data_IF_400784525381
#
_entry.id   IF_400784525381
#
_cell.length_a   1.000
_cell.length_b   1.000
_cell.length_c   1.000
_cell.angle_alpha   90.00
_cell.angle_beta   90.00
_cell.angle_gamma   90.00
#
_symmetry.space_group_name_H-M   'P 1'
#
loop_
_entity.id
_entity.type
_entity.pdbx_description
1 polymer ?
#
# COMPACT_ATOMS: atom_id res chain seq x y z
N UNK A 1 6.74 21.32 -15.45
CA UNK A 1 6.56 23.34 -15.11
C UNK A 1 7.71 23.07 -14.51
N UNK A 2 8.70 24.10 -15.04
CA UNK A 2 10.22 24.43 -14.55
C UNK A 2 10.05 25.87 -13.85
N UNK A 3 10.39 26.00 -12.33
CA UNK A 3 10.27 27.54 -12.35
C UNK A 3 11.45 27.47 -11.61
N UNK A 4 12.87 27.78 -12.21
CA UNK A 4 14.01 27.70 -11.82
C UNK A 4 14.44 29.27 -11.21
N UNK A 5 13.78 30.35 -11.48
CA UNK A 5 13.32 31.50 -10.30
C UNK A 5 13.23 31.62 -9.43
N UNK A 6 12.59 30.27 -8.91
CA UNK A 6 12.22 30.23 -7.56
C UNK A 6 13.08 30.19 -6.58
N UNK A 7 14.35 29.40 -7.19
CA UNK A 7 15.39 29.15 -6.05
C UNK A 7 16.56 30.93 -6.35
N UNK A 8 16.88 31.11 -5.22
CA UNK A 8 18.20 32.41 -5.06
C UNK A 8 19.25 31.89 -5.02
N UNK A 9 20.28 32.91 -5.16
CA UNK A 9 21.64 32.38 -5.74
C UNK A 9 22.35 31.72 -4.63
N UNK A 10 21.56 31.66 -3.04
CA UNK A 10 22.40 31.22 -1.73
C UNK A 10 21.68 29.53 -1.98
N UNK A 11 20.28 29.53 -2.26
CA UNK A 11 19.77 28.32 -2.50
C UNK A 11 20.38 27.27 -3.30
N UNK A 12 20.48 28.17 -5.16
CA UNK A 12 21.47 27.03 -6.19
C UNK A 12 23.18 26.97 -5.30
N UNK A 13 23.73 27.69 -4.30
CA UNK A 13 24.87 27.13 -4.07
C UNK A 13 25.15 26.23 -3.15
N UNK A 14 23.90 25.94 -2.50
CA UNK A 14 23.14 24.70 -1.09
C UNK A 14 23.31 23.73 -1.68
N UNK A 15 22.67 23.81 -2.89
CA UNK A 15 21.95 22.38 -3.69
C UNK A 15 23.49 21.94 -4.48
N UNK A 16 24.48 22.49 -4.78
CA UNK A 16 25.33 22.74 -5.57
C UNK A 16 26.65 21.78 -4.12
N UNK A 17 26.29 22.06 -3.29
CA UNK A 17 27.02 20.97 -2.13
C UNK A 17 26.84 19.63 -2.13
N UNK A 18 26.02 19.47 -2.90
CA UNK A 18 24.93 18.11 -2.83
C UNK A 18 25.66 17.47 -3.84
N UNK A 19 25.49 17.61 -5.20
CA UNK A 19 25.41 17.24 -6.62
C UNK A 19 25.46 18.77 -7.34
N UNK A 20 26.11 18.46 -8.58
CA UNK A 20 26.04 19.72 -9.83
C UNK A 20 24.30 19.95 -10.03
N UNK A 21 24.30 20.93 -10.10
CA UNK A 21 22.44 21.36 -10.63
C UNK A 21 22.11 21.00 -11.70
N UNK A 22 23.21 20.51 -12.79
CA UNK A 22 22.59 19.54 -13.88
C UNK A 22 22.14 18.07 -13.51
N UNK A 23 22.53 17.60 -12.33
CA UNK A 23 22.36 16.45 -12.06
C UNK A 23 20.77 16.50 -11.30
N UNK A 24 20.32 17.57 -10.15
CA UNK A 24 19.77 17.79 -9.77
C UNK A 24 18.69 18.05 -11.00
N UNK A 25 18.69 18.32 -12.00
CA UNK A 25 17.72 18.84 -12.67
C UNK A 25 17.41 17.50 -13.81
N UNK A 26 18.18 16.64 -13.92
CA UNK A 26 17.90 15.04 -13.81
C UNK A 26 17.12 14.45 -13.93
N UNK A 27 17.53 14.34 -12.35
CA UNK A 27 16.91 13.48 -11.59
C UNK A 27 15.54 13.69 -10.71
N UNK A 28 15.25 14.93 -10.95
CA UNK A 28 13.82 15.94 -10.73
C UNK A 28 13.16 16.17 -12.15
N UNK A 29 13.03 16.47 -13.00
CA UNK A 29 12.60 16.43 -14.32
C UNK A 29 11.64 15.40 -15.24
N UNK A 30 11.49 13.89 -14.73
CA UNK A 30 10.66 13.40 -14.66
C UNK A 30 9.33 13.42 -13.73
N UNK A 31 8.42 12.50 -14.79
CA UNK A 31 7.09 12.49 -13.70
C UNK A 31 6.98 10.82 -13.32
N UNK A 32 8.09 10.42 -13.39
CA UNK A 32 7.80 8.89 -12.84
C UNK A 32 9.04 8.57 -12.06
N UNK A 33 10.37 9.04 -11.40
CA UNK A 33 11.25 8.96 -10.67
C UNK A 33 11.97 10.29 -10.26
N UNK A 34 11.53 9.97 -8.87
CA UNK A 34 12.88 11.30 -8.06
C UNK A 34 14.39 10.39 -7.76
N UNK A 35 14.00 8.70 -7.86
CA UNK A 35 14.67 8.40 -7.12
C UNK A 35 16.07 8.42 -7.96
N UNK A 36 16.38 8.20 -8.95
CA UNK A 36 17.80 8.57 -9.93
C UNK A 36 18.63 9.29 -9.01
N UNK A 37 18.00 10.73 -8.14
CA UNK A 37 18.85 11.23 -7.31
C UNK A 37 19.72 10.61 -6.11
N UNK A 38 19.04 9.93 -5.68
CA UNK A 38 19.97 9.41 -4.70
C UNK A 38 20.78 8.43 -5.37
N UNK A 39 21.33 7.80 -6.28
CA UNK A 39 22.13 7.20 -6.45
C UNK A 39 23.24 7.81 -7.24
N UNK A 40 23.61 9.22 -7.46
CA UNK A 40 24.23 10.25 -7.46
C UNK A 40 25.56 9.77 -6.80
N UNK A 41 27.03 9.46 -7.31
CA UNK A 41 28.26 9.27 -6.58
C UNK A 41 28.24 10.32 -5.48
N UNK A 42 28.15 9.73 -4.00
CA UNK A 42 28.24 10.83 -2.96
C UNK A 42 26.88 11.09 -2.55
N UNK A 43 25.77 11.42 -3.31
CA UNK A 43 24.61 12.47 -2.55
C UNK A 43 24.18 11.80 -1.18
N UNK A 44 24.26 10.53 -1.04
CA UNK A 44 23.41 10.21 0.84
C UNK A 44 24.49 11.05 1.81
N UNK A 45 26.08 10.83 1.61
CA UNK A 45 26.92 11.10 2.51
C UNK A 45 26.50 12.98 2.30
N UNK A 46 26.79 13.21 1.30
CA UNK A 46 26.71 14.77 1.32
C UNK A 46 25.42 15.66 2.03
N UNK A 47 24.02 14.66 1.17
CA UNK A 47 23.25 15.05 1.34
C UNK A 47 22.82 15.26 3.15
N UNK A 48 23.27 13.83 3.58
CA UNK A 48 22.84 13.71 5.09
C UNK A 48 23.81 15.34 6.05
N UNK A 49 24.24 15.66 5.64
CA UNK A 49 25.66 16.41 6.07
C UNK A 49 24.78 18.06 5.93
N UNK A 50 24.05 18.13 5.24
CA UNK A 50 23.10 19.38 4.97
C UNK A 50 21.42 19.13 4.86
N UNK A 51 21.04 18.23 5.82
CA UNK A 51 19.83 17.58 6.29
C UNK A 51 18.97 18.72 6.69
N UNK A 52 19.20 19.62 7.50
CA UNK A 52 18.49 20.90 7.94
C UNK A 52 18.45 21.98 6.87
N UNK A 53 19.51 22.26 6.40
CA UNK A 53 19.42 23.68 5.29
C UNK A 53 18.81 23.04 4.61
N UNK A 54 18.79 22.03 3.71
CA UNK A 54 18.08 21.30 2.62
C UNK A 54 16.51 21.16 2.93
N UNK A 55 16.34 20.93 4.03
CA UNK A 55 15.00 20.41 4.91
C UNK A 55 13.96 22.25 4.95
N UNK A 56 14.66 22.90 5.22
CA UNK A 56 14.40 24.38 4.96
C UNK A 56 14.34 25.08 3.96
N UNK A 57 15.25 24.48 2.75
CA UNK A 57 14.92 25.22 1.49
C UNK A 57 13.85 24.35 0.96
N UNK A 58 13.47 22.90 1.17
CA UNK A 58 12.20 22.37 0.75
C UNK A 58 11.21 23.11 1.12
N UNK A 59 11.28 23.37 2.90
CA UNK A 59 9.92 23.95 3.02
C UNK A 59 9.27 25.47 2.60
N UNK A 60 10.52 26.44 2.33
CA UNK A 60 10.96 27.91 1.48
C UNK A 60 9.98 27.69 -0.06
N UNK A 61 10.54 26.51 -0.66
CA UNK A 61 9.87 26.06 -2.00
C UNK A 61 8.28 26.02 -1.93
N UNK A 62 8.06 24.99 -0.72
CA UNK A 62 6.74 25.05 -0.68
C UNK A 62 5.38 25.85 -0.51
N UNK A 63 6.23 27.39 0.48
CA UNK A 63 5.84 28.14 0.71
C UNK A 63 5.71 29.27 -0.89
N UNK A 64 7.01 28.98 -1.58
CA UNK A 64 6.89 30.25 -2.58
C UNK A 64 6.29 29.76 -3.50
N UNK A 65 6.54 28.11 -4.16
CA UNK A 65 5.86 27.65 -5.50
C UNK A 65 4.86 26.64 -5.03
N UNK A 66 4.38 26.75 -4.39
CA UNK A 66 3.18 25.55 -4.09
C UNK A 66 2.77 25.25 -5.34
N UNK A 67 1.95 25.79 -6.24
CA UNK A 67 1.64 25.28 -7.26
C UNK A 67 2.29 23.78 -8.02
N UNK A 68 3.90 24.45 -8.23
CA UNK A 68 4.96 23.64 -8.74
C UNK A 68 4.92 22.17 -8.41
N UNK A 69 4.74 22.38 -6.87
CA UNK A 69 5.15 21.45 -5.80
C UNK A 69 4.08 20.62 -5.91
N UNK A 70 2.50 20.72 -6.16
CA UNK A 70 1.69 19.92 -6.30
C UNK A 70 1.37 19.44 -7.70
N UNK A 71 2.01 20.08 -8.88
CA UNK A 71 1.78 19.64 -10.09
C UNK A 71 2.68 18.57 -9.97
N UNK A 72 4.34 19.08 -9.70
CA UNK A 72 4.65 17.31 -9.54
C UNK A 72 4.63 16.67 -9.05
N UNK A 73 4.19 16.81 -7.42
CA UNK A 73 3.44 15.29 -6.89
C UNK A 73 2.35 14.99 -7.84
N UNK A 74 0.99 15.68 -8.66
CA UNK A 74 -0.16 14.55 -9.12
C UNK A 74 0.80 14.12 -9.88
N UNK A 75 1.66 14.80 -11.54
CA UNK A 75 2.57 13.90 -12.44
C UNK A 75 2.93 12.37 -11.97
N UNK A 76 3.86 12.56 -10.54
CA UNK A 76 4.29 11.29 -10.12
C UNK A 76 3.53 10.42 -9.51
N UNK A 77 2.04 11.23 -8.73
CA UNK A 77 1.17 10.40 -7.97
C UNK A 77 0.17 9.81 -9.36
N UNK A 78 0.20 10.27 -10.61
CA UNK A 78 -0.51 10.03 -11.40
C UNK A 78 -0.56 8.34 -12.30
N UNK A 79 1.17 7.78 -11.74
CA UNK A 79 1.62 6.14 -12.20
C UNK A 79 0.14 5.21 -10.65
N UNK A 80 -0.27 5.92 -9.80
CA UNK A 80 -1.13 4.82 -9.18
C UNK A 80 -2.30 4.25 -9.85
N UNK A 81 -2.90 5.63 -10.83
CA UNK A 81 -3.82 5.10 -11.70
C UNK A 81 -3.83 4.53 -13.18
N UNK A 82 -2.51 4.63 -13.37
CA UNK A 82 -2.32 4.38 -14.89
C UNK A 82 -1.39 3.13 -15.61
N UNK A 83 -2.50 1.73 -15.75
CA UNK A 83 -2.19 0.93 -16.24
C UNK A 83 -1.50 0.80 -17.09
N UNK A 84 -0.97 1.83 -18.19
CA UNK A 84 0.19 1.47 -19.39
C UNK A 84 0.49 2.80 -19.34
N UNK A 85 1.14 3.38 -18.41
CA UNK A 85 2.59 4.71 -18.85
C UNK A 85 3.94 4.49 -19.94
N UNK A 86 3.85 5.10 -20.30
CA UNK A 86 5.49 5.19 -21.17
C UNK A 86 6.63 4.33 -20.99
N UNK A 87 7.83 4.69 -21.81
CA UNK A 87 8.74 3.33 -21.29
C UNK A 87 8.99 3.92 -19.69
N UNK A 88 9.09 5.39 -19.69
CA UNK A 88 10.08 5.80 -18.52
C UNK A 88 9.26 5.38 -17.25
N UNK A 89 8.34 5.87 -16.76
CA UNK A 89 7.68 5.13 -16.04
C UNK A 89 6.86 3.89 -15.77
N UNK A 90 7.05 2.82 -16.35
CA UNK A 90 7.50 1.09 -16.49
C UNK A 90 7.81 0.44 -14.62
N UNK A 91 7.03 -0.49 -14.74
CA UNK A 91 7.44 -0.87 -13.22
C UNK A 91 9.31 -1.05 -12.92
N UNK A 92 9.73 -0.54 -12.10
CA UNK A 92 11.10 -0.35 -11.83
C UNK A 92 11.55 -1.99 -11.04
N UNK A 93 12.26 -2.66 -11.30
CA UNK A 93 12.51 -3.86 -10.51
C UNK A 93 13.92 -3.13 -10.29
N UNK A 94 14.47 -2.85 -8.83
CA UNK A 94 15.76 -2.82 -8.38
C UNK A 94 16.46 -3.94 -8.39
N UNK A 95 17.51 -3.85 -9.64
CA UNK A 95 18.68 -4.31 -9.27
C UNK A 95 18.70 -6.31 -8.93
N UNK A 96 17.42 -6.55 -9.32
CA UNK A 96 17.28 -7.91 -9.25
C UNK A 96 18.34 -8.94 -10.46
N UNK A 97 19.40 -8.47 -10.45
CA UNK A 97 20.56 -9.50 -11.18
C UNK A 97 20.33 -10.57 -10.24
N UNK A 98 19.85 -11.44 -10.84
CA UNK A 98 20.00 -12.53 -9.37
C UNK A 98 21.14 -13.66 -10.24
N UNK A 99 22.24 -14.04 -10.23
CA UNK A 99 23.15 -14.85 -10.27
C UNK A 99 22.50 -15.95 -10.37
N UNK A 100 23.12 -16.33 -11.45
CA UNK A 100 22.64 -18.29 -11.08
C UNK A 100 23.28 -18.90 -9.73
N UNK A 101 24.32 -18.26 -8.75
CA UNK A 101 24.13 -19.01 -7.74
C UNK A 101 24.23 -17.90 -6.71
N UNK A 102 23.36 -16.68 -6.32
CA UNK A 102 23.74 -15.93 -5.26
C UNK A 102 22.15 -15.10 -5.80
N UNK A 103 21.71 -14.35 -4.24
CA UNK A 103 20.65 -14.13 -4.23
C UNK A 103 20.40 -12.10 -3.80
N UNK A 104 20.51 -11.42 -4.50
CA UNK A 104 19.92 -10.11 -3.84
C UNK A 104 21.44 -9.27 -4.27
N UNK A 105 21.65 -8.21 -3.50
CA UNK A 105 22.37 -7.86 -3.70
C UNK A 105 24.34 -8.83 -3.29
N UNK A 106 24.17 -9.95 -3.39
CA UNK A 106 25.65 -10.77 -3.09
C UNK A 106 26.26 -10.80 -4.12
N UNK A 107 25.68 -9.65 -5.42
CA UNK A 107 26.73 -9.49 -6.24
C UNK A 107 27.20 -8.14 -6.06
N UNK A 108 27.14 -7.72 -5.22
CA UNK A 108 27.74 -6.06 -5.06
C UNK A 108 29.15 -6.07 -4.22
N UNK A 109 30.06 -5.22 -5.02
CA UNK A 109 31.68 -4.98 -3.94
C UNK A 109 31.71 -5.41 -2.76
N UNK A 110 30.84 -4.64 -2.35
CA UNK A 110 30.51 -4.38 -0.48
C UNK A 110 30.46 -5.84 -0.03
N UNK A 111 30.22 -6.53 -0.48
CA UNK A 111 29.74 -7.94 0.02
C UNK A 111 30.27 -8.82 -0.52
N UNK A 112 31.63 -8.57 -1.44
CA UNK A 112 32.36 -9.68 -2.12
C UNK A 112 33.19 -10.44 -0.78
N UNK A 113 33.31 -10.38 -0.17
CA UNK A 113 34.06 -10.61 0.98
C UNK A 113 33.71 -10.75 2.29
N UNK A 114 32.47 -11.30 2.39
CA UNK A 114 31.40 -11.32 3.41
C UNK A 114 32.10 -12.95 3.72
N UNK A 115 32.18 -13.30 4.49
CA UNK A 115 32.57 -14.71 4.68
C UNK A 115 31.31 -15.65 4.99
N UNK A 116 29.88 -15.05 4.38
CA UNK A 116 28.95 -15.80 4.69
C UNK A 116 28.43 -15.41 3.19
N UNK A 117 29.01 -15.26 1.97
CA UNK A 117 28.86 -14.79 1.03
C UNK A 117 28.17 -16.37 0.18
N UNK A 118 28.53 -17.15 0.55
CA UNK A 118 27.63 -18.55 0.30
C UNK A 118 26.20 -18.69 0.48
N UNK A 119 26.37 -18.27 1.47
CA UNK A 119 24.74 -18.53 2.28
C UNK A 119 23.82 -17.50 1.83
N UNK A 120 24.17 -16.77 0.84
CA UNK A 120 23.31 -16.28 -0.35
C UNK A 120 22.40 -16.49 -1.22
N UNK A 121 22.49 -17.49 -1.31
CA UNK A 121 22.04 -18.40 -2.67
C UNK A 121 20.90 -18.39 -2.38
N UNK A 122 19.58 -18.56 -3.21
CA UNK A 122 18.29 -18.91 -3.47
C UNK A 122 18.56 -20.07 -4.57
N UNK A 123 19.47 -21.15 -3.93
CA UNK A 123 19.08 -22.57 -4.49
C UNK A 123 17.63 -22.79 -4.48
N UNK A 124 16.32 -22.85 -5.74
CA UNK A 124 15.35 -23.69 -5.03
C UNK A 124 15.83 -25.24 -4.88
N UNK A 125 15.52 -26.03 -4.21
CA UNK A 125 15.57 -27.62 -3.68
C UNK A 125 16.10 -28.19 -4.95
N UNK A 126 15.66 -27.74 -6.13
CA UNK A 126 16.40 -28.98 -7.10
C UNK A 126 16.81 -28.09 -8.31
N UNK A 127 17.54 -28.48 -9.57
CA UNK A 127 17.60 -27.91 -10.57
C UNK A 127 16.53 -27.37 -11.75
N UNK A 128 15.47 -28.53 -11.68
CA UNK A 128 14.41 -28.20 -12.35
C UNK A 128 13.34 -27.16 -11.76
N UNK A 129 13.51 -27.06 -10.38
CA UNK A 129 12.83 -26.03 -10.40
C UNK A 129 13.26 -24.56 -9.99
N UNK A 130 14.84 -24.58 -10.22
CA UNK A 130 15.22 -23.33 -10.72
C UNK A 130 14.88 -22.59 -11.65
N UNK A 131 14.96 -23.33 -13.31
CA UNK A 131 14.79 -23.74 -14.45
C UNK A 131 13.61 -23.20 -14.79
N UNK A 132 12.58 -23.28 -14.00
CA UNK A 132 11.69 -23.43 -14.40
C UNK A 132 11.16 -21.96 -13.28
N UNK A 133 11.40 -21.60 -12.67
CA UNK A 133 11.21 -20.12 -11.79
C UNK A 133 12.09 -19.03 -12.79
N UNK A 134 13.07 -19.35 -13.03
CA UNK A 134 13.82 -18.25 -13.92
C UNK A 134 12.84 -18.28 -15.39
N UNK A 135 12.39 -19.16 -15.88
CA UNK A 135 11.63 -18.91 -16.95
C UNK A 135 10.04 -18.43 -16.66
N UNK A 136 9.74 -18.83 -15.40
CA UNK A 136 8.38 -17.76 -15.48
C UNK A 136 8.69 -16.15 -14.79
N UNK A 137 9.64 -16.46 -14.29
CA UNK A 137 10.27 -14.77 -13.89
C UNK A 137 10.35 -13.79 -15.66
N UNK A 138 11.48 -14.36 -16.17
CA UNK A 138 11.70 -13.86 -17.72
C UNK A 138 10.33 -14.17 -18.46
N UNK A 139 9.24 -15.03 -18.63
CA UNK A 139 7.68 -14.69 -19.13
C UNK A 139 6.84 -13.42 -18.61
N UNK A 140 7.10 -13.58 -16.86
CA UNK A 140 6.25 -12.12 -16.70
C UNK A 140 7.28 -11.27 -16.68
N UNK A 141 8.11 -10.72 -16.99
CA UNK A 141 8.77 -9.67 -17.18
C UNK A 141 8.61 -9.15 -18.57
N UNK A 142 8.13 -9.70 -19.69
CA UNK A 142 7.88 -9.57 -20.92
C UNK A 142 7.09 -8.09 -20.88
N UNK A 143 7.40 -6.97 -21.93
CA UNK A 143 7.21 -6.03 -21.76
C UNK A 143 5.44 -6.10 -21.85
N UNK A 144 4.90 -6.75 -22.94
CA UNK A 144 3.26 -7.11 -23.41
C UNK A 144 2.73 -7.47 -22.19
N UNK A 145 3.20 -8.06 -20.94
CA UNK A 145 2.11 -8.35 -19.75
C UNK A 145 2.43 -7.55 -18.66
N UNK A 146 3.70 -6.41 -18.63
CA UNK A 146 3.90 -5.87 -17.93
C UNK A 146 2.55 -4.90 -16.81
N UNK A 147 1.39 -4.98 -17.87
CA UNK A 147 0.72 -3.76 -17.19
C UNK A 147 -0.60 -4.81 -17.01
N UNK A 148 -0.52 -6.18 -17.12
CA UNK A 148 -1.14 -6.82 -16.59
C UNK A 148 -0.71 -7.56 -15.04
N UNK A 149 0.79 -8.05 -15.31
CA UNK A 149 1.13 -8.63 -14.25
C UNK A 149 1.57 -8.41 -12.73
N UNK A 150 2.44 -6.87 -13.58
CA UNK A 150 3.38 -5.93 -12.80
C UNK A 150 2.63 -4.42 -12.51
N UNK A 151 1.31 -4.53 -12.66
CA UNK A 151 1.23 -2.83 -12.61
C UNK A 151 -0.20 -3.28 -11.17
N UNK A 152 0.04 -2.27 -10.28
CA UNK A 152 -0.68 -2.29 -9.19
C UNK A 152 -1.91 -1.50 -9.40
N UNK A 153 -2.27 -0.23 -10.38
CA UNK A 153 -3.14 0.40 -11.09
C UNK A 153 -3.91 -0.09 -11.95
N UNK A 154 -3.29 -1.34 -12.84
CA UNK A 154 -4.16 -1.96 -13.27
C UNK A 154 -5.56 -3.49 -12.45
N UNK A 155 -4.35 -3.89 -11.34
CA UNK A 155 -5.13 -4.40 -10.06
C UNK A 155 -6.18 -3.84 -9.53
N UNK A 156 -5.76 -2.43 -9.42
CA UNK A 156 -6.57 -1.36 -8.38
C UNK A 156 -7.97 -1.11 -9.53
N UNK A 157 -7.86 -1.18 -10.37
CA UNK A 157 -9.40 -0.80 -11.07
C UNK A 157 -9.78 -2.36 -11.43
N UNK A 158 -9.40 -3.02 -11.51
CA UNK A 158 -10.04 -4.18 -11.34
C UNK A 158 -10.57 -4.95 -10.26
N UNK A 159 -10.08 -4.76 -8.78
CA UNK A 159 -10.30 -4.44 -7.53
C UNK A 159 -12.04 -3.58 -7.55
N UNK A 160 -11.96 -2.44 -7.93
CA UNK A 160 -12.83 -1.62 -7.84
C UNK A 160 -13.86 -1.86 -8.67
N UNK A 161 -13.70 -2.87 -9.78
CA UNK A 161 -14.92 -2.98 -10.69
C UNK A 161 -15.47 -4.05 -9.55
N UNK A 162 -14.98 -4.60 -9.33
CA UNK A 162 -14.90 -6.43 -8.79
C UNK A 162 -16.16 -6.22 -7.30
N UNK A 163 -15.59 -5.02 -6.47
CA UNK A 163 -15.97 -4.68 -5.56
C UNK A 163 -17.72 -3.71 -5.86
N UNK A 164 -17.61 -3.07 -6.66
CA UNK A 164 -18.68 -2.02 -6.97
C UNK A 164 -19.50 -3.12 -7.79
N UNK A 165 -18.92 -4.12 -8.53
CA UNK A 165 -20.22 -5.26 -9.01
C UNK A 165 -20.68 -5.95 -7.75
N UNK A 166 -19.93 -6.59 -7.16
CA UNK A 166 -20.64 -6.64 -6.12
C UNK A 166 -21.26 -6.17 -5.11
N UNK A 167 -20.91 -5.38 -4.10
CA UNK A 167 -22.06 -4.26 -3.84
C UNK A 167 -23.30 -4.11 -4.49
N UNK A 168 -23.46 -3.86 -5.84
CA UNK A 168 -24.57 -3.64 -6.83
C UNK A 168 -25.63 -4.82 -6.85
N UNK A 169 -24.88 -5.95 -6.85
CA UNK A 169 -25.09 -7.42 -6.84
C UNK A 169 -25.96 -7.83 -5.90
N UNK A 170 -25.46 -6.91 -4.68
CA UNK A 170 -25.66 -7.34 -3.27
C UNK A 170 -26.54 -6.34 -2.71
N UNK A 171 -26.82 -4.99 -3.33
CA UNK A 171 -28.11 -4.17 -2.67
C UNK A 171 -27.31 -3.33 -1.50
N UNK A 172 -25.76 -3.84 -1.48
CA UNK A 172 -25.54 -3.21 0.17
C UNK A 172 -24.33 -1.71 -0.50
N UNK A 173 -24.25 -0.90 -0.18
CA UNK A 173 -23.90 0.05 -0.67
C UNK A 173 -21.97 -0.25 0.76
N UNK A 174 -22.94 -0.45 2.10
CA UNK A 174 -21.57 -1.08 2.83
C UNK A 174 -20.37 -1.66 2.46
N UNK A 175 -20.62 -2.60 1.80
CA UNK A 175 -19.78 -3.52 0.48
C UNK A 175 -18.34 -2.50 -0.16
N UNK A 176 -19.22 -1.65 -0.57
CA UNK A 176 -17.90 -0.68 -0.96
C UNK A 176 -16.50 -0.08 -0.14
N UNK A 177 -16.55 -0.57 1.33
CA UNK A 177 -15.84 -0.22 2.19
C UNK A 177 -14.62 -0.84 1.94
N UNK A 178 -14.61 -1.98 1.49
CA UNK A 178 -13.95 -3.43 1.03
C UNK A 178 -12.83 -2.91 0.09
N UNK A 179 -13.05 -1.62 -0.64
CA UNK A 179 -12.37 -1.16 -1.68
C UNK A 179 -11.34 0.38 -1.21
N UNK A 180 -11.65 0.53 0.16
CA UNK A 180 -10.93 1.45 1.27
C UNK A 180 -9.16 0.82 1.65
N UNK A 181 -9.23 -0.41 1.48
CA UNK A 181 -7.63 -0.75 1.60
C UNK A 181 -7.06 -0.17 0.03
N UNK A 182 -7.73 -0.90 -1.08
CA UNK A 182 -6.83 -0.15 -2.77
C UNK A 182 -6.78 1.03 -2.39
N UNK A 183 -7.76 2.14 -2.15
CA UNK A 183 -7.71 3.83 -2.04
C UNK A 183 -7.16 4.04 -1.34
N UNK A 184 -6.64 3.39 0.13
CA UNK A 184 -5.89 3.64 1.35
C UNK A 184 -4.32 3.61 0.49
N UNK A 185 -3.80 2.53 -0.53
CA UNK A 185 -2.22 2.47 -1.11
C UNK A 185 -2.57 3.44 -1.99
N UNK A 186 -3.47 3.71 -2.94
CA UNK A 186 -3.53 4.50 -4.07
C UNK A 186 -3.31 6.04 -3.36
N UNK A 187 -3.83 6.36 -2.65
CA UNK A 187 -3.73 7.50 -1.91
C UNK A 187 -2.32 8.10 -1.30
N UNK A 188 -1.57 6.71 -0.54
CA UNK A 188 -0.38 6.84 0.13
C UNK A 188 0.60 6.90 -1.17
N UNK A 189 0.12 6.13 -2.76
CA UNK A 189 1.35 6.58 -3.71
C UNK A 189 1.17 7.55 -4.50
N UNK A 190 0.04 8.67 -4.40
CA UNK A 190 -0.29 9.98 -4.65
C UNK A 190 0.38 10.76 -3.68
N UNK A 191 0.50 10.49 -2.63
CA UNK A 191 1.47 11.18 -1.09
C UNK A 191 2.93 11.32 -1.01
N UNK A 192 3.62 9.70 -1.24
CA UNK A 192 4.40 9.22 -1.59
C UNK A 192 5.13 8.29 -2.85
N UNK A 193 5.36 8.43 -3.58
CA UNK A 193 5.96 7.88 -4.50
C UNK A 193 7.59 8.18 -5.49
N UNK A 194 8.24 7.74 -4.82
CA UNK A 194 9.54 8.28 -5.37
C UNK A 194 9.76 7.52 -6.60
N UNK A 195 9.37 6.40 -6.98
CA UNK A 195 9.36 5.65 -8.16
C UNK A 195 8.78 4.62 -8.89
N UNK A 196 8.18 4.46 -10.21
CA UNK A 196 7.03 2.79 -10.05
C UNK A 196 7.40 1.79 -9.59
N UNK A 197 8.43 1.44 -8.41
CA UNK A 197 8.15 0.10 -8.02
C UNK A 197 7.09 -0.88 -7.19
N UNK A 198 7.83 -2.14 -7.70
CA UNK A 198 6.84 -2.98 -6.65
C UNK A 198 5.97 -2.96 -5.25
N UNK A 199 7.48 -2.56 -4.37
CA UNK A 199 7.34 -1.93 -2.79
C UNK A 199 6.20 -0.88 -2.64
N UNK A 200 5.73 -0.07 -3.99
CA UNK A 200 4.52 1.08 -3.61
C UNK A 200 3.57 0.21 -4.11
N UNK A 201 3.37 -0.44 -4.70
CA UNK A 201 2.25 -0.88 -5.74
C UNK A 201 2.05 -2.30 -5.35
N UNK A 202 2.48 -3.07 -4.31
CA UNK A 202 2.45 -4.05 -3.56
C UNK A 202 1.03 -4.46 -3.22
N UNK A 203 0.46 -3.85 -2.42
CA UNK A 203 -1.47 -4.21 -2.35
C UNK A 203 -2.27 -4.18 -3.09
N UNK A 204 -2.07 -3.44 -3.94
CA UNK A 204 -3.42 -3.55 -5.30
C UNK A 204 -2.67 -4.87 -6.23
N UNK A 205 -1.55 -5.20 -6.08
CA UNK A 205 -1.24 -6.39 -6.78
C UNK A 205 -1.29 -7.70 -6.44
N UNK A 206 -1.55 -7.73 -4.78
CA UNK A 206 -2.06 -8.79 -3.59
C UNK A 206 -3.48 -9.14 -3.87
N UNK A 207 -4.30 -7.93 -3.49
CA UNK A 207 -5.36 -7.78 -2.95
C UNK A 207 -6.81 -7.60 -3.99
N UNK A 208 -6.24 -6.78 -4.85
CA UNK A 208 -7.10 -6.51 -6.60
C UNK A 208 -7.20 -8.22 -7.55
N UNK A 209 -6.45 -8.71 -6.69
CA UNK A 209 -6.78 -10.19 -7.93
C UNK A 209 -7.14 -11.29 -6.70
N UNK A 210 -7.08 -11.45 -5.12
CA UNK A 210 -8.48 -11.88 -4.67
C UNK A 210 -9.49 -11.35 -4.27
N UNK A 211 -9.70 -10.06 -4.90
CA UNK A 211 -10.99 -9.16 -4.86
C UNK A 211 -12.36 -9.72 -6.02
N UNK A 212 -11.25 -10.30 -6.97
CA UNK A 212 -11.77 -10.88 -8.40
C UNK A 212 -12.89 -11.80 -8.13
N UNK A 213 -12.48 -12.73 -6.71
CA UNK A 213 -13.28 -13.91 -6.09
C UNK A 213 -14.81 -12.96 -6.02
N UNK A 214 -14.76 -11.78 -5.54
CA UNK A 214 -15.90 -11.12 -5.19
C UNK A 214 -16.94 -11.40 -6.57
N UNK A 215 -16.53 -10.56 -7.85
CA UNK A 215 -17.03 -10.57 -9.17
C UNK A 215 -18.14 -11.57 -9.04
N UNK A 216 -17.14 -13.02 -8.62
CA UNK A 216 -18.46 -14.54 -9.24
C UNK A 216 -18.81 -14.62 -7.53
N UNK A 217 -18.68 -14.31 -6.76
CA UNK A 217 -19.52 -14.63 -5.84
C UNK A 217 -20.89 -14.75 -5.69
N UNK A 218 -22.25 -15.68 -6.22
CA UNK A 218 -23.74 -15.33 -6.12
C UNK A 218 -24.42 -15.15 -5.00
N UNK A 219 -25.33 -14.53 -5.10
CA UNK A 219 -26.55 -14.74 -3.67
C UNK A 219 -26.77 -15.85 -3.61
N UNK A 220 -26.38 -16.70 -2.66
CA UNK A 220 -27.13 -17.54 -1.84
C UNK A 220 -28.14 -16.30 -1.36
N UNK A 221 -29.66 -16.83 -2.44
CA UNK A 221 -30.77 -17.03 -1.88
C UNK A 221 -30.87 -17.25 -0.08
N UNK A 222 -31.10 -16.22 0.96
CA UNK A 222 -31.15 -17.54 2.12
C UNK A 222 -32.26 -18.33 1.81
N UNK A 223 -31.66 -19.77 2.23
CA UNK A 223 -33.10 -20.67 2.27
C UNK A 223 -34.74 -20.09 2.83
N UNK A 224 -35.52 -19.73 2.04
CA UNK A 224 -36.79 -19.38 2.51
C UNK A 224 -37.06 -19.98 3.90
N UNK A 225 -36.99 -20.11 4.92
CA UNK A 225 -37.62 -20.79 5.97
C UNK A 225 -38.73 -21.69 5.92
N UNK A 226 -38.42 -22.52 4.80
CA UNK A 226 -38.95 -24.14 5.04
C UNK A 226 -38.95 -24.53 6.42
N UNK A 227 -39.68 -24.00 7.44
CA UNK A 227 -40.42 -24.20 8.52
C UNK A 227 -41.39 -23.51 8.61
N UNK A 228 -42.61 -23.68 8.11
CA UNK A 228 -42.92 -24.84 8.34
C UNK A 228 -43.59 -24.71 9.49
N UNK A 229 -43.94 -24.20 10.58
CA UNK A 229 -44.65 -24.73 11.70
C UNK A 229 -45.81 -23.31 11.87
N UNK A 230 -46.81 -23.41 10.91
CA UNK A 230 -47.80 -22.92 11.16
C UNK A 230 -48.70 -23.81 12.89
N UNK A 231 -48.91 -23.46 13.62
CA UNK A 231 -49.32 -24.22 14.57
C UNK A 231 -51.01 -24.36 13.57
N UNK A 232 -51.30 -25.53 14.29
CA UNK A 232 -53.24 -25.93 13.46
C UNK A 232 -53.99 -24.94 14.79
N UNK A 233 -54.76 -23.72 13.89
CA UNK A 233 -55.95 -23.45 14.26
C UNK A 233 -56.77 -24.36 15.60
N UNK A 234 -56.05 -24.11 17.01
CA UNK A 234 -56.33 -24.74 17.84
C UNK A 234 -57.26 -23.59 18.90
N UNK A 235 -58.44 -24.12 18.84
CA UNK A 235 -59.94 -23.66 18.92
C UNK A 235 -59.90 -22.51 19.99
N UNK A 236 -60.20 -21.71 20.41
CA UNK A 236 -60.39 -20.88 21.85
C UNK A 236 -61.26 -20.87 22.69
N UNK A 237 -60.59 -21.47 23.80
CA UNK A 237 -61.48 -22.00 25.04
C UNK A 237 -62.24 -20.68 25.42
N UNK A 238 -63.34 -20.45 26.19
CA UNK A 238 -64.71 -19.74 26.25
C UNK A 238 -63.72 -18.26 27.50
N UNK A 239 -64.03 -17.77 27.05
CA UNK A 239 -63.92 -16.18 27.95
C UNK A 239 -64.21 -16.73 29.33
N UNK A 240 -63.41 -16.73 30.20
CA UNK A 240 -63.31 -17.24 31.51
C UNK A 240 -62.25 -15.76 32.53
N UNK A 241 -62.94 -14.77 33.34
CA UNK A 241 -63.18 -14.23 34.13
C UNK A 241 -61.49 -13.29 34.39
N UNK A 242 -61.48 -11.97 34.02
CA UNK A 242 -60.25 -11.31 34.75
C UNK A 242 -60.64 -11.00 36.08
N UNK A 243 -59.48 -11.64 36.89
CA UNK A 243 -59.59 -10.45 37.96
C UNK A 243 -59.11 -9.00 38.15
N UNK A 244 -59.45 -8.35 39.17
CA UNK A 244 -58.68 -6.57 39.09
C UNK A 244 -57.42 -6.44 39.09
N UNK A 245 -56.99 -5.08 38.81
CA UNK A 245 -55.83 -4.80 38.67
C UNK A 245 -55.87 -3.81 40.33
N UNK A 246 -54.74 -4.62 40.27
CA UNK A 246 -54.11 -3.65 42.07
C UNK A 246 -52.52 -3.26 41.99
N UNK A 247 -52.11 -2.30 42.14
CA UNK A 247 -50.77 -2.10 42.76
C UNK A 247 -49.35 -1.19 42.14
N UNK A 248 -50.23 0.01 41.92
CA UNK A 248 -48.96 0.76 41.47
C UNK A 248 -47.96 0.66 42.86
N UNK A 249 -46.21 0.78 42.32
CA UNK A 249 -45.18 0.64 43.48
C UNK A 249 -44.36 1.44 42.26
N UNK A 250 -43.59 2.39 42.69
CA UNK A 250 -42.15 3.03 42.13
C UNK A 250 -41.17 2.91 42.79
N UNK A 251 -39.72 2.67 41.93
CA UNK A 251 -38.64 3.38 42.94
C UNK A 251 -37.49 2.97 43.47
N UNK A 252 -36.28 2.86 42.75
CA UNK A 252 -34.82 2.64 43.79
C UNK A 252 -34.29 1.98 42.88
N UNK A 253 -32.84 1.78 42.33
CA UNK A 253 -31.49 2.76 42.89
C UNK A 253 -31.20 1.25 44.12
N UNK A 254 -30.02 0.92 43.65
CA UNK A 254 -28.74 1.44 43.84
C UNK A 254 -27.83 0.31 43.43
N UNK A 255 -26.49 0.97 42.92
CA UNK A 255 -24.98 0.39 43.19
C UNK A 255 -24.05 -0.45 42.64
N UNK A 256 -22.98 0.29 41.89
CA UNK A 256 -22.08 -0.42 41.09
C UNK A 256 -21.08 -0.52 42.71
N UNK A 257 -20.22 -1.89 42.74
CA UNK A 257 -18.56 -1.84 43.16
C UNK A 257 -18.05 -2.54 41.98
N UNK A 258 -16.95 -2.66 41.36
CA UNK A 258 -15.50 -1.51 42.05
C UNK A 258 -14.60 -2.87 42.52
N UNK A 259 -13.72 -3.09 41.39
CA UNK A 259 -12.61 -3.91 41.46
C UNK A 259 -11.50 -3.85 40.91
N UNK A 260 -10.58 -2.92 41.24
CA UNK A 260 -9.27 -2.68 40.94
C UNK A 260 -8.59 -3.72 41.52
N UNK A 261 -7.51 -3.91 41.44
CA UNK A 261 -6.04 -4.17 41.78
C UNK A 261 -4.83 -4.65 40.77
N UNK A 262 -3.73 -4.90 40.86
CA UNK A 262 -2.66 -4.33 40.21
C UNK A 262 -1.62 -4.68 39.42
N UNK A 263 -0.69 -3.73 38.74
CA UNK A 263 0.70 -4.11 38.33
C UNK A 263 1.97 -4.51 39.09
N UNK A 264 2.76 -5.22 38.31
CA UNK A 264 3.81 -5.75 38.61
C UNK A 264 4.16 -6.11 37.55
N UNK A 265 6.14 -5.71 36.39
CA UNK A 265 6.61 -4.60 36.73
C UNK A 265 7.75 -4.65 35.91
N UNK A 266 8.72 -4.32 35.63
CA UNK A 266 9.61 -4.38 34.39
C UNK A 266 10.58 -4.51 35.06
N UNK A 267 11.19 -5.99 34.17
CA UNK A 267 13.02 -6.44 34.67
C UNK A 267 13.54 -5.77 33.32
N UNK A 268 14.60 -4.77 34.00
CA UNK A 268 15.39 -4.55 33.50
C UNK A 268 16.82 -5.49 33.63
N UNK A 269 17.53 -6.11 32.26
CA UNK A 269 19.17 -5.64 32.43
C UNK A 269 19.79 -6.90 31.54
N UNK A 270 20.86 -6.88 31.20
CA UNK A 270 21.68 -6.19 29.64
C UNK A 270 22.16 -7.30 28.74
N UNK A 271 23.16 -6.35 27.67
CA UNK A 271 23.84 -6.73 26.82
C UNK A 271 24.98 -7.64 27.12
N UNK A 272 24.94 -8.91 26.27
CA UNK A 272 26.94 -9.47 25.61
C UNK A 272 26.54 -9.00 24.24
#
# INVERSE_FOLDING_TARGET
HDSPASFSKADLALMKRVVPLSDWKFGGSDCYSSNTTTFFKGFDARASKLDHPLFRLWLQLVKRVPQDIISARLCRGALAWQPQPPAQGRTWDYDSYTPANLWGWAHVSAVKHNPYRADFATRPLTKAGNDVARWLRDASKIQQLDWLLWRGATWTWIGYIAVAAFALRRRDKTMLALAAILAGQQLMVLADNPVPAFRYMMTPMLIGPLLVALFFARRRRAPLEQAGARPPAGTQPPAGTQPPAAGAQRAGGTQRPGGTQPAAGPGTTPAS
#
